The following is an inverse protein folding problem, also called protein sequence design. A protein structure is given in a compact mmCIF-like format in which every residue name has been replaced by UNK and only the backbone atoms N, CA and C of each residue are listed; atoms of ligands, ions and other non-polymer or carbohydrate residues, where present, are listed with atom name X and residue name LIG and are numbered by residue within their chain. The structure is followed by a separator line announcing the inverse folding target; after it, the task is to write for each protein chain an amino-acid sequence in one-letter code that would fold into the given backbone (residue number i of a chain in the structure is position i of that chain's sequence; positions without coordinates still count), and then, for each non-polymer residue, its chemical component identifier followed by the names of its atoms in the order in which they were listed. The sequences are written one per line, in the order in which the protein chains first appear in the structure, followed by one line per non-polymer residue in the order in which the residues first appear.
data_IF_228654037715
#
_entry.id   IF_228654037715
#
_cell.length_a   1.000
_cell.length_b   1.000
_cell.length_c   1.000
_cell.angle_alpha   90.00
_cell.angle_beta   90.00
_cell.angle_gamma   90.00
#
_symmetry.space_group_name_H-M   'P 1'
#
loop_
_entity.id
_entity.type
_entity.pdbx_description
1 polymer ?
#
# COMPACT_ATOMS: atom_id res chain seq x y z
N UNK A 1 9.71 8.01 -10.10
CA UNK A 1 9.68 7.10 -9.02
C UNK A 1 9.70 5.84 -9.57
N UNK A 2 10.65 4.71 -9.08
CA UNK A 2 10.81 3.23 -9.58
C UNK A 2 9.96 2.23 -8.59
N UNK A 3 8.98 1.50 -9.12
CA UNK A 3 7.88 1.17 -8.25
C UNK A 3 8.68 -0.34 -8.79
N UNK A 4 8.99 -1.41 -7.78
CA UNK A 4 9.21 -2.73 -7.39
C UNK A 4 8.05 -3.54 -6.88
N UNK A 5 8.08 -5.07 -7.52
CA UNK A 5 7.34 -5.99 -6.66
C UNK A 5 8.59 -6.43 -6.17
N UNK A 6 8.23 -7.47 -5.14
CA UNK A 6 9.17 -8.46 -4.71
C UNK A 6 8.11 -9.94 -4.15
N UNK A 7 8.37 -11.37 -4.42
CA UNK A 7 8.23 -12.26 -3.95
C UNK A 7 9.17 -13.48 -3.50
N UNK A 8 8.59 -14.44 -2.96
CA UNK A 8 9.36 -15.72 -2.71
C UNK A 8 9.43 -16.49 -3.62
N UNK A 9 8.03 -17.13 -4.40
CA UNK A 9 8.08 -17.65 -5.44
C UNK A 9 7.62 -16.72 -6.75
N UNK A 10 8.07 -17.40 -8.10
CA UNK A 10 7.75 -16.83 -9.39
C UNK A 10 6.36 -15.99 -9.35
N UNK A 11 6.85 -14.59 -10.22
CA UNK A 11 5.02 -14.50 -10.39
C UNK A 11 4.52 -14.52 -11.59
N UNK A 12 2.81 -14.73 -11.25
CA UNK A 12 2.17 -15.45 -12.20
C UNK A 12 1.27 -13.75 -12.64
N UNK A 13 1.25 -12.72 -13.16
CA UNK A 13 1.19 -12.02 -13.31
C UNK A 13 -0.51 -11.48 -13.87
N UNK A 14 -1.63 -11.10 -13.48
CA UNK A 14 -3.17 -11.35 -14.27
C UNK A 14 -3.09 -9.87 -14.31
N UNK A 15 -2.91 -9.22 -15.30
CA UNK A 15 -3.25 -7.68 -16.06
C UNK A 15 -4.82 -7.52 -15.50
N UNK A 16 -5.72 -8.45 -15.96
CA UNK A 16 -7.36 -8.32 -15.80
C UNK A 16 -7.92 -8.19 -14.48
N UNK A 17 -7.32 -9.12 -13.37
CA UNK A 17 -7.63 -9.27 -12.29
C UNK A 17 -7.61 -7.92 -11.60
N UNK A 18 -8.85 -7.72 -10.88
CA UNK A 18 -9.25 -6.70 -9.70
C UNK A 18 -9.45 -7.61 -8.31
N UNK A 19 -8.98 -6.41 -7.29
CA UNK A 19 -8.59 -6.81 -6.20
C UNK A 19 -10.06 -6.12 -5.13
N UNK A 20 -11.15 -7.15 -5.09
CA UNK A 20 -12.29 -6.31 -3.95
C UNK A 20 -11.80 -6.74 -2.43
N UNK A 21 -12.39 -5.43 -1.90
CA UNK A 21 -12.08 -4.50 -0.59
C UNK A 21 -12.97 -4.74 0.26
N UNK A 22 -12.19 -5.56 1.44
CA UNK A 22 -12.82 -6.01 2.45
C UNK A 22 -14.10 -4.98 3.50
N UNK A 23 -14.73 -5.13 4.36
CA UNK A 23 -15.32 -4.25 4.94
C UNK A 23 -14.35 -3.49 6.05
N UNK A 24 -14.20 -2.32 6.43
CA UNK A 24 -13.78 -1.47 6.92
C UNK A 24 -13.49 -1.84 8.83
N UNK A 25 -12.20 -2.42 9.29
CA UNK A 25 -11.78 -2.96 10.38
C UNK A 25 -10.97 -2.75 10.28
N UNK A 26 -10.41 -2.34 12.01
CA UNK A 26 -9.20 -1.31 12.78
C UNK A 26 -8.13 -2.69 12.09
N UNK A 27 -6.93 -1.45 12.26
CA UNK A 27 -5.53 -2.39 11.61
C UNK A 27 -5.93 -2.51 9.90
N UNK A 28 -7.02 -2.39 9.61
CA UNK A 28 -7.24 -2.67 8.35
C UNK A 28 -6.32 -2.10 7.05
N UNK A 29 -5.69 -2.77 6.21
CA UNK A 29 -4.80 -2.67 5.27
C UNK A 29 -5.58 -2.89 3.75
N UNK A 30 -5.63 -1.83 2.87
CA UNK A 30 -6.30 -2.35 1.04
C UNK A 30 -5.86 -3.49 0.99
N UNK A 31 -6.40 -4.65 0.00
CA UNK A 31 -5.87 -5.62 -0.90
C UNK A 31 -5.93 -5.11 -2.06
N UNK A 32 -4.21 -5.93 -2.44
CA UNK A 32 -3.96 -5.37 -4.14
C UNK A 32 -3.23 -6.02 -3.92
N UNK A 33 -2.30 -5.65 -5.20
CA UNK A 33 -0.55 -6.09 -5.68
C UNK A 33 -0.31 -5.10 -5.08
N UNK A 34 0.87 -5.56 -4.14
CA UNK A 34 2.07 -3.98 -3.23
C UNK A 34 3.22 -3.84 -4.45
N UNK A 35 3.53 -2.93 -3.78
CA UNK A 35 4.77 -2.29 -5.02
C UNK A 35 5.54 -1.56 -3.66
N UNK A 36 6.76 -1.78 -3.57
CA UNK A 36 7.78 -0.86 -3.09
C UNK A 36 8.23 0.19 -3.52
N UNK A 37 8.31 1.53 -3.68
CA UNK A 37 8.67 2.55 -3.52
C UNK A 37 10.02 2.40 -3.58
N UNK A 38 11.08 2.64 -4.65
CA UNK A 38 12.72 1.97 -4.29
C UNK A 38 13.67 3.51 -4.04
N UNK A 39 13.97 3.54 -2.57
CA UNK A 39 14.60 4.80 -2.46
C UNK A 39 14.94 4.19 -0.71
N UNK A 40 14.77 5.37 -0.03
CA UNK A 40 14.43 5.33 1.47
C UNK A 40 13.61 4.88 1.85
N UNK A 41 14.08 3.64 3.17
CA UNK A 41 12.79 2.95 3.94
C UNK A 41 11.79 2.03 2.76
N UNK A 42 12.51 1.83 2.00
CA UNK A 42 11.73 0.69 0.86
C UNK A 42 11.38 -0.52 1.45
N UNK A 43 10.50 -1.19 0.62
CA UNK A 43 10.74 -2.64 1.44
C UNK A 43 11.96 -3.67 1.24
N UNK A 44 12.29 -3.36 0.44
CA UNK A 44 14.40 -4.05 0.17
C UNK A 44 14.82 -4.34 1.53
N UNK A 45 15.01 -3.12 1.83
CA UNK A 45 15.39 -2.30 3.06
C UNK A 45 15.21 -2.71 4.22
N UNK A 46 13.42 -2.55 4.26
CA UNK A 46 12.85 -3.33 5.73
C UNK A 46 13.15 -4.38 5.93
N UNK A 47 12.58 -5.71 4.61
CA UNK A 47 13.50 -6.89 4.72
C UNK A 47 14.57 -7.13 5.30
N UNK A 48 15.47 -7.07 4.68
CA UNK A 48 17.23 -6.68 5.00
C UNK A 48 17.11 -6.59 6.97
N UNK A 49 16.64 -5.87 6.91
CA UNK A 49 16.79 -5.59 8.70
C UNK A 49 15.54 -5.89 9.68
N UNK A 50 14.92 -6.57 8.98
CA UNK A 50 13.54 -7.26 10.38
C UNK A 50 13.38 -8.55 9.54
N UNK A 51 13.42 -9.19 8.27
CA UNK A 51 12.39 -10.15 7.75
C UNK A 51 13.44 -11.53 7.16
N UNK A 52 13.41 -12.47 6.85
CA UNK A 52 14.06 -13.50 5.98
C UNK A 52 13.60 -12.78 4.55
N UNK A 53 14.99 -12.99 4.09
CA UNK A 53 14.95 -12.13 2.58
C UNK A 53 15.07 -12.81 1.26
N UNK A 54 14.89 -14.48 1.88
CA UNK A 54 13.73 -15.01 0.63
C UNK A 54 12.30 -14.23 0.29
N UNK A 55 11.92 -13.29 1.00
CA UNK A 55 10.74 -12.25 0.60
C UNK A 55 11.37 -11.51 -0.40
N UNK A 56 12.66 -11.36 -0.85
CA UNK A 56 13.29 -10.54 -2.13
C UNK A 56 13.47 -11.69 -3.28
N UNK A 57 13.27 -12.35 -3.41
CA UNK A 57 13.73 -14.03 -4.29
C UNK A 57 13.69 -13.66 -5.94
N UNK A 58 12.61 -13.02 -6.16
CA UNK A 58 11.77 -12.45 -7.26
C UNK A 58 11.57 -11.00 -7.14
N UNK A 59 12.35 -9.96 -7.91
CA UNK A 59 12.77 -9.00 -8.00
C UNK A 59 12.11 -8.74 -9.20
N UNK A 60 10.84 -7.84 -9.61
CA UNK A 60 10.26 -7.07 -10.71
C UNK A 60 9.65 -5.51 -10.70
N UNK A 61 10.35 -4.77 -11.74
CA UNK A 61 10.11 -3.44 -12.23
C UNK A 61 8.55 -3.34 -12.57
N UNK A 62 7.96 -2.52 -11.67
CA UNK A 62 6.50 -2.27 -12.22
C UNK A 62 6.28 -0.72 -13.10
N UNK A 63 5.58 -1.08 -13.80
CA UNK A 63 5.51 0.20 -14.88
C UNK A 63 3.47 0.69 -14.50
N UNK A 64 3.40 1.79 -14.14
CA UNK A 64 1.86 1.99 -14.05
C UNK A 64 1.33 2.95 -15.73
N UNK A 65 0.22 2.27 -16.13
CA UNK A 65 -0.15 3.10 -16.83
C UNK A 65 -0.23 4.66 -16.94
N UNK A 66 -0.15 5.30 -18.22
CA UNK A 66 -0.33 6.53 -18.22
C UNK A 66 -2.07 6.94 -17.68
N UNK A 67 -2.54 6.27 -18.26
CA UNK A 67 -4.35 6.24 -17.93
C UNK A 67 -4.72 5.90 -15.70
N UNK A 68 -3.25 5.44 -15.65
CA UNK A 68 -3.57 4.84 -13.98
C UNK A 68 -4.13 6.03 -13.57
N UNK A 69 -5.14 5.74 -12.20
CA UNK A 69 -5.50 6.90 -11.41
C UNK A 69 -5.17 6.32 -9.59
N UNK A 70 -3.98 6.45 -10.00
CA UNK A 70 -3.52 6.07 -8.49
C UNK A 70 -3.54 7.25 -7.79
N UNK A 71 -3.65 7.21 -6.23
CA UNK A 71 -4.38 8.23 -5.38
C UNK A 71 -2.07 8.28 -4.98
N UNK A 72 -2.06 9.46 -4.34
CA UNK A 72 -0.55 9.62 -4.19
C UNK A 72 -0.87 10.25 -2.99
N UNK A 73 0.03 10.18 -1.81
CA UNK A 73 -0.08 10.46 -0.33
C UNK A 73 1.76 11.13 0.00
N UNK A 74 1.85 12.19 -0.18
CA UNK A 74 3.39 12.42 -0.23
C UNK A 74 3.71 13.04 0.99
N UNK A 75 3.13 13.11 2.19
CA UNK A 75 3.09 14.20 3.27
C UNK A 75 2.19 13.83 4.35
N UNK A 76 2.80 13.41 5.84
CA UNK A 76 2.35 13.54 7.28
C UNK A 76 0.75 13.66 6.80
N UNK A 77 0.90 15.14 6.30
CA UNK A 77 -0.53 15.90 6.35
C UNK A 77 -1.40 15.78 5.41
N UNK A 78 -0.88 15.31 4.26
CA UNK A 78 -1.77 14.08 3.33
C UNK A 78 -1.96 13.10 3.52
N UNK A 79 -1.71 12.51 4.53
CA UNK A 79 -2.21 11.04 5.51
C UNK A 79 -3.48 11.77 5.75
N UNK A 80 -3.21 12.61 7.04
CA UNK A 80 -4.12 12.96 8.26
C UNK A 80 -5.16 13.45 7.02
N UNK A 81 -5.08 14.03 6.10
CA UNK A 81 -6.26 14.40 5.57
C UNK A 81 -7.10 13.52 4.63
N UNK A 82 -6.31 12.18 4.20
CA UNK A 82 -6.84 11.17 3.57
C UNK A 82 -7.69 10.29 4.33
N UNK A 83 -7.01 10.27 6.17
CA UNK A 83 -7.64 9.66 7.07
C UNK A 83 -8.79 10.05 7.60
N UNK A 84 -8.96 11.37 7.34
CA UNK A 84 -10.20 12.13 8.32
C UNK A 84 -11.24 11.94 7.46
N UNK A 85 -10.75 12.01 5.73
CA UNK A 85 -12.06 11.53 4.84
C UNK A 85 -12.57 10.29 4.74
N UNK A 86 -12.12 9.80 4.56
CA UNK A 86 -11.96 8.21 4.60
C UNK A 86 -11.77 7.35 5.38
N UNK A 87 -12.05 7.24 7.06
CA UNK A 87 -12.41 6.52 7.75
C UNK A 87 -13.73 6.81 8.28
N UNK A 88 -14.28 5.64 8.46
CA UNK A 88 -15.54 5.36 9.24
C UNK A 88 -15.90 4.87 10.21
N UNK A 89 -17.05 5.47 11.14
CA UNK A 89 -17.71 4.98 12.51
C UNK A 89 -18.11 3.66 12.37
N UNK A 90 -17.85 2.95 12.73
CA UNK A 90 -17.67 1.14 13.11
C UNK A 90 -18.22 1.63 15.06
N UNK A 91 -19.66 0.32 15.05
CA UNK A 91 -19.71 -0.15 16.05
C UNK A 91 -18.55 -0.19 17.89
N UNK A 92 -17.42 -0.53 16.83
CA UNK A 92 -16.16 -0.86 17.60
C UNK A 92 -15.88 0.64 18.13
N UNK A 93 -15.66 1.11 17.22
CA UNK A 93 -14.99 2.48 17.05
C UNK A 93 -15.66 3.46 17.98
N UNK A 94 -16.86 3.61 18.04
CA UNK A 94 -17.43 4.42 18.85
C UNK A 94 -18.33 4.59 20.22
N UNK A 95 -17.50 2.90 20.58
CA UNK A 95 -17.31 2.40 21.45
C UNK A 95 -16.09 2.36 22.35
N UNK A 96 -15.07 2.33 21.83
CA UNK A 96 -14.01 1.66 22.25
C UNK A 96 -12.84 2.48 21.80
N UNK A 97 -12.44 3.14 20.57
CA UNK A 97 -11.65 4.05 19.85
C UNK A 97 -11.98 5.42 19.70
N UNK A 98 -11.38 6.10 20.94
CA UNK A 98 -10.91 7.30 20.88
C UNK A 98 -9.59 8.05 20.43
N UNK A 99 -9.06 8.23 19.91
CA UNK A 99 -9.57 9.25 19.21
C UNK A 99 -9.60 8.72 17.85
N UNK A 100 -10.41 9.22 16.46
CA UNK A 100 -10.60 9.54 15.04
C UNK A 100 -9.97 8.66 14.36
N UNK A 101 -8.22 8.40 14.93
CA UNK A 101 -7.22 8.68 13.87
C UNK A 101 -6.75 6.69 14.07
N UNK A 102 -7.89 6.18 15.08
CA UNK A 102 -7.71 4.62 15.18
C UNK A 102 -8.67 4.27 14.61
N UNK A 103 -9.93 5.21 13.42
CA UNK A 103 -10.55 4.33 12.86
C UNK A 103 -10.47 3.87 11.64
N UNK A 104 -11.09 2.63 11.07
CA UNK A 104 -10.82 2.12 9.64
C UNK A 104 -10.77 3.12 8.70
N UNK A 105 -10.21 2.80 7.57
CA UNK A 105 -10.50 3.40 6.46
C UNK A 105 -11.80 2.27 5.59
N UNK A 106 -12.69 3.11 4.99
CA UNK A 106 -13.54 2.26 4.17
C UNK A 106 -12.56 2.14 1.96
N UNK A 107 -11.89 1.31 2.68
CA UNK A 107 -11.26 1.21 1.12
C UNK A 107 -11.85 0.77 0.16
N UNK A 108 -13.35 0.01 0.29
CA UNK A 108 -14.51 0.19 -0.64
C UNK A 108 -14.22 1.38 -1.81
N UNK A 109 -14.70 2.65 -0.36
CA UNK A 109 -15.10 3.85 -0.94
C UNK A 109 -13.78 4.56 -1.92
N UNK A 110 -12.92 4.19 -1.52
CA UNK A 110 -11.49 4.56 -2.27
C UNK A 110 -11.36 4.07 -3.16
N UNK A 111 -11.63 2.96 -2.81
CA UNK A 111 -11.39 1.69 -4.83
C UNK A 111 -12.20 2.37 -5.78
N UNK A 112 -13.46 2.88 -5.37
CA UNK A 112 -14.55 3.26 -5.89
C UNK A 112 -14.00 4.33 -6.58
N UNK A 113 -13.23 5.19 -6.06
CA UNK A 113 -12.63 6.28 -7.18
C UNK A 113 -11.17 6.12 -7.90
N UNK A 114 -10.26 5.16 -7.30
CA UNK A 114 -9.00 5.05 -7.43
C UNK A 114 -8.69 3.38 -8.03
N UNK A 115 -7.11 3.29 -8.78
CA UNK A 115 -7.11 2.04 -9.27
C UNK A 115 -6.21 1.35 -7.90
N UNK A 116 -5.62 2.56 -7.05
CA UNK A 116 -4.73 1.92 -6.38
C UNK A 116 -3.99 3.44 -5.29
N UNK A 117 -3.39 3.43 -4.35
CA UNK A 117 -2.21 4.15 -3.65
C UNK A 117 -1.05 3.72 -3.66
N UNK A 118 -0.38 4.86 -3.77
CA UNK A 118 1.03 4.84 -3.25
C UNK A 118 1.19 6.10 -2.17
N UNK A 119 2.07 5.69 -1.13
CA UNK A 119 2.58 6.56 0.04
C UNK A 119 4.21 6.46 -0.08
N UNK A 120 4.15 8.14 -0.34
CA UNK A 120 6.11 7.87 -0.48
C UNK A 120 6.33 9.21 -0.37
N UNK A 121 7.47 9.69 0.47
CA UNK A 121 8.52 9.22 1.59
C UNK A 121 7.27 8.49 2.34
N UNK A 122 8.34 7.33 3.36
CA UNK A 122 7.42 6.76 4.46
C UNK A 122 7.11 7.78 5.58
N UNK A 123 6.00 7.66 5.75
CA UNK A 123 5.50 8.57 7.30
C UNK A 123 5.61 8.47 9.07
N UNK A 124 7.01 8.37 8.70
CA UNK A 124 7.65 7.34 10.34
C UNK A 124 6.83 8.32 11.32
N UNK A 125 6.51 9.59 11.37
CA UNK A 125 5.51 10.64 12.30
C UNK A 125 3.97 9.68 12.57
N UNK A 126 3.50 9.26 11.51
CA UNK A 126 2.32 8.63 11.49
C UNK A 126 1.90 7.20 12.13
N UNK A 127 2.93 6.65 12.12
CA UNK A 127 3.09 5.16 12.21
C UNK A 127 2.01 4.70 13.41
N UNK A 128 2.79 5.03 14.61
CA UNK A 128 1.98 5.08 15.87
C UNK A 128 0.84 5.63 16.29
N UNK A 129 0.43 6.63 15.04
CA UNK A 129 -0.75 7.77 14.93
C UNK A 129 -1.74 7.40 14.49
N UNK A 130 -1.98 6.44 13.33
CA UNK A 130 -3.13 6.21 12.20
C UNK A 130 -2.98 4.48 12.11
N UNK A 131 -3.95 3.62 13.02
CA UNK A 131 -4.16 2.34 12.69
C UNK A 131 -4.13 0.98 11.56
N UNK A 132 -4.40 2.05 10.48
CA UNK A 132 -4.71 1.33 9.48
C UNK A 132 -3.37 1.71 8.61
N UNK A 133 -2.73 2.75 9.74
CA UNK A 133 -0.88 2.83 8.55
C UNK A 133 0.03 2.24 9.40
N UNK A 134 -0.14 1.41 11.08
CA UNK A 134 0.43 0.95 11.41
C UNK A 134 1.35 -0.17 11.11
N UNK A 135 0.16 -0.82 10.11
CA UNK A 135 0.61 -2.25 9.58
C UNK A 135 1.42 -1.73 8.66
N UNK A 136 2.15 -0.37 7.90
CA UNK A 136 2.23 0.17 6.85
C UNK A 136 3.92 -0.04 6.93
N UNK A 137 4.80 -0.80 6.44
CA UNK A 137 5.93 -0.78 6.87
C UNK A 137 7.28 0.12 6.52
N UNK A 138 6.85 0.63 4.76
CA UNK A 138 7.87 1.26 4.31
C UNK A 138 7.30 2.05 3.39
N UNK A 139 8.02 2.68 2.72
CA UNK A 139 7.38 3.69 1.49
C UNK A 139 6.95 2.48 0.05
N UNK A 140 5.63 2.98 -0.06
CA UNK A 140 5.22 1.47 -0.82
C UNK A 140 3.69 2.10 -1.59
N UNK A 141 2.98 1.03 -2.30
CA UNK A 141 1.93 1.53 -2.56
C UNK A 141 0.95 -0.50 -2.93
N UNK A 142 -0.51 0.05 -2.93
CA UNK A 142 -1.23 -1.10 -3.15
C UNK A 142 -2.27 -0.58 -4.30
N UNK A 143 -2.22 -1.76 -5.11
CA UNK A 143 -2.69 -1.56 -6.81
C UNK A 143 -3.63 -2.54 -6.67
N UNK A 144 -5.33 -2.12 -6.50
CA UNK A 144 -6.27 -2.95 -6.84
C UNK A 144 -6.76 -3.32 -7.83
N UNK A 145 -6.60 -2.06 -8.93
CA UNK A 145 -7.17 -2.34 -10.54
C UNK A 145 -5.75 -2.22 -11.20
N UNK A 146 -5.50 -4.19 -11.38
CA UNK A 146 -4.19 -4.55 -12.43
C UNK A 146 -4.29 -3.95 -13.46
N UNK A 147 -5.03 -3.66 -14.27
CA UNK A 147 -5.71 -2.79 -15.15
C UNK A 147 -4.75 -1.72 -15.18
N UNK A 148 -4.46 -0.91 -14.64
CA UNK A 148 -3.54 0.07 -14.57
C UNK A 148 -2.04 -0.29 -14.49
N UNK A 149 -1.63 -1.13 -14.51
CA UNK A 149 -0.39 -1.40 -14.43
C UNK A 149 -0.25 -1.63 -16.05
N UNK A 150 1.13 -1.21 -16.52
CA UNK A 150 1.38 -0.86 -17.92
C UNK A 150 1.97 -2.69 -18.22
N UNK A 151 3.16 -2.78 -17.21
CA UNK A 151 4.32 -3.93 -17.28
C UNK A 151 4.85 -4.13 -15.95
N UNK A 152 5.15 -5.34 -15.49
CA UNK A 152 5.95 -6.26 -14.98
C UNK A 152 7.05 -7.00 -15.52
N UNK A 153 8.13 -6.53 -15.29
CA UNK A 153 9.48 -6.96 -15.78
C UNK A 153 10.38 -7.64 -14.56
N UNK A 154 11.14 -8.01 -15.33
CA UNK A 154 12.17 -9.67 -13.83
C UNK A 154 12.92 -7.94 -13.77
N UNK A 155 13.32 -7.64 -12.97
CA UNK A 155 14.60 -6.81 -12.77
C UNK A 155 15.51 -8.17 -12.29
N UNK A 156 17.17 -8.12 -12.66
CA UNK A 156 18.19 -9.19 -12.10
C UNK A 156 18.59 -8.64 -10.73
N UNK A 157 18.22 -9.03 -9.51
CA UNK A 157 18.59 -9.09 -8.14
C UNK A 157 20.01 -8.57 -8.39
N UNK A 158 20.75 -7.82 -7.79
CA UNK A 158 21.98 -7.82 -7.73
C UNK A 158 22.78 -8.84 -6.98
N UNK A 159 23.83 -9.55 -7.15
CA UNK A 159 24.46 -10.66 -6.67
C UNK A 159 24.67 -10.37 -5.11
#
# INVERSE_FOLDING_TARGET
MTLMHYTSEPLEFDRSRTYEQYTPRTFGKPVGFWVSVLGEDDWATFVTGNMNSDRLSHAQRVTLSTEANVLRINSAYELDVFAKHNAVETYYERRYAKPHRAWPIDWRAVAAKYDGIIIAPYQWSRRMNCDWYYGWDCASGCIWNLGAIASVEREAVPA
#
